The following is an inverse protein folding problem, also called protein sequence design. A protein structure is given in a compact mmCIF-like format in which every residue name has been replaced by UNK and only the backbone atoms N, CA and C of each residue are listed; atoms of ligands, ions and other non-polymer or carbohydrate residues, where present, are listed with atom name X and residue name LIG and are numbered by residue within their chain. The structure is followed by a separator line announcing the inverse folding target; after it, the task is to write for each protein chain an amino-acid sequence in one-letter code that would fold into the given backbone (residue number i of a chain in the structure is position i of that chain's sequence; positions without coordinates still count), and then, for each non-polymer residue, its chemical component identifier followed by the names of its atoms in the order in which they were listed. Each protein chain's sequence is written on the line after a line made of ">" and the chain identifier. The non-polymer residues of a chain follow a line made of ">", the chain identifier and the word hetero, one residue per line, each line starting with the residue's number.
data_IF_604430536596
#
_entry.id   IF_604430536596
#
_cell.length_a   1.000
_cell.length_b   1.000
_cell.length_c   1.000
_cell.angle_alpha   90.00
_cell.angle_beta   90.00
_cell.angle_gamma   90.00
#
_symmetry.space_group_name_H-M   'P 1'
#
loop_
_entity.id
_entity.type
_entity.pdbx_description
1 polymer ?
#
# COMPACT_ATOMS: atom_id res chain seq x y z
N UNK A 1 -13.85 -49.06 32.56
CA UNK A 1 -14.15 -47.79 32.68
C UNK A 1 -13.03 -47.11 31.60
N UNK A 2 -12.63 -46.95 30.06
CA UNK A 2 -12.01 -46.96 29.02
C UNK A 2 -11.68 -45.44 29.10
N UNK A 3 -10.36 -45.24 29.19
CA UNK A 3 -9.68 -43.87 28.87
C UNK A 3 -9.80 -43.33 27.45
N UNK A 4 -10.46 -42.47 27.42
CA UNK A 4 -10.06 -41.59 25.65
C UNK A 4 -9.16 -40.61 26.06
N UNK A 5 -8.19 -41.32 25.42
CA UNK A 5 -7.00 -40.07 25.36
C UNK A 5 -7.20 -39.54 23.65
N UNK A 6 -8.10 -38.51 24.02
CA UNK A 6 -7.99 -37.36 22.45
C UNK A 6 -6.52 -36.81 21.95
N UNK A 7 -6.23 -37.00 20.90
CA UNK A 7 -4.58 -37.07 19.86
C UNK A 7 -5.18 -35.25 19.37
N UNK A 8 -4.32 -34.53 20.19
CA UNK A 8 -4.60 -33.19 19.23
C UNK A 8 -3.70 -33.69 18.26
N UNK A 9 -4.21 -33.32 17.25
CA UNK A 9 -3.79 -33.20 15.61
C UNK A 9 -3.30 -31.58 15.61
N UNK A 10 -2.21 -31.65 16.17
CA UNK A 10 -1.47 -30.28 16.05
C UNK A 10 -1.25 -29.99 14.39
N UNK A 11 -1.85 -29.71 13.62
CA UNK A 11 -1.66 -29.57 12.29
C UNK A 11 -0.53 -28.11 12.41
N UNK A 12 0.42 -28.78 11.74
CA UNK A 12 1.44 -27.13 11.97
C UNK A 12 1.21 -26.48 10.56
N UNK A 13 1.00 -25.46 10.63
CA UNK A 13 0.91 -24.66 9.37
C UNK A 13 2.26 -24.41 9.13
N UNK A 14 2.58 -25.16 8.24
CA UNK A 14 3.90 -24.48 7.19
C UNK A 14 3.86 -23.18 6.99
N UNK A 15 3.94 -22.14 8.23
CA UNK A 15 3.97 -20.61 7.08
C UNK A 15 4.38 -20.52 5.81
N UNK A 16 4.26 -20.72 4.02
CA UNK A 16 4.82 -20.37 3.62
C UNK A 16 5.13 -19.35 3.68
N UNK A 17 6.82 -19.00 3.34
CA UNK A 17 7.83 -17.33 3.30
C UNK A 17 7.37 -17.14 2.15
N UNK A 18 6.18 -16.34 1.89
CA UNK A 18 5.99 -15.77 -0.16
C UNK A 18 7.71 -15.01 -0.20
N UNK A 19 8.40 -15.53 -1.34
CA UNK A 19 9.82 -15.01 -1.41
C UNK A 19 9.28 -13.22 -1.84
N UNK A 20 10.45 -12.68 -1.40
CA UNK A 20 10.00 -11.42 -1.32
C UNK A 20 9.98 -10.80 -2.84
N UNK A 21 9.06 -10.36 -3.70
CA UNK A 21 9.05 -10.11 -5.07
C UNK A 21 9.70 -9.00 -5.49
N UNK A 22 11.14 -8.59 -6.03
CA UNK A 22 12.23 -7.92 -6.71
C UNK A 22 11.05 -6.49 -7.53
N UNK A 23 9.63 -7.21 -8.11
CA UNK A 23 8.90 -6.19 -8.62
C UNK A 23 8.18 -5.25 -7.67
N UNK A 24 7.84 -3.95 -8.15
CA UNK A 24 6.64 -3.55 -7.83
C UNK A 24 5.46 -3.80 -7.67
N UNK A 25 4.71 -3.41 -6.28
CA UNK A 25 2.99 -4.78 -6.56
C UNK A 25 2.48 -3.93 -7.85
N UNK A 26 1.86 -4.64 -8.26
CA UNK A 26 0.99 -4.19 -9.51
C UNK A 26 -0.85 -3.78 -8.71
N UNK A 27 -1.67 -3.18 -9.24
CA UNK A 27 -3.03 -2.48 -9.06
C UNK A 27 -3.56 -3.90 -8.57
N UNK A 28 -3.37 -5.07 -9.15
CA UNK A 28 -4.22 -6.24 -8.63
C UNK A 28 -3.92 -6.55 -7.26
N UNK A 29 -2.50 -6.52 -6.96
CA UNK A 29 -2.34 -6.71 -5.33
C UNK A 29 -3.02 -5.91 -4.10
N UNK A 30 -3.34 -4.82 -4.85
CA UNK A 30 -3.95 -3.87 -3.64
C UNK A 30 -5.59 -4.39 -3.62
N UNK A 31 -6.32 -4.91 -4.85
CA UNK A 31 -7.65 -5.11 -4.65
C UNK A 31 -8.67 -5.43 -3.46
N UNK A 32 -7.62 -6.67 -2.93
CA UNK A 32 -7.87 -7.07 -1.54
C UNK A 32 -8.20 -6.15 -0.33
N UNK A 33 -7.29 -5.07 -0.51
CA UNK A 33 -7.03 -3.90 -0.03
C UNK A 33 -8.45 -3.03 0.20
N UNK A 34 -8.84 -2.49 -0.92
CA UNK A 34 -10.38 -2.07 -1.31
C UNK A 34 -11.55 -2.52 -0.62
N UNK A 35 -11.27 -4.30 -0.96
CA UNK A 35 -12.30 -4.69 -0.69
C UNK A 35 -12.53 -4.54 1.06
N UNK A 36 -11.75 -4.94 1.69
CA UNK A 36 -11.33 -5.24 3.02
C UNK A 36 -11.99 -3.67 3.59
N UNK A 37 -11.31 -2.19 3.04
CA UNK A 37 -11.49 -0.88 3.33
C UNK A 37 -13.29 -1.07 3.11
N UNK A 38 -13.97 -1.03 1.93
CA UNK A 38 -14.90 -0.72 1.60
C UNK A 38 -16.35 -1.48 2.69
N UNK A 39 -15.66 -3.29 2.85
CA UNK A 39 -16.50 -3.45 4.26
C UNK A 39 -16.61 -2.70 5.50
N UNK A 40 -14.98 -2.67 5.65
CA UNK A 40 -15.00 -1.67 6.82
C UNK A 40 -16.00 -0.50 7.04
N UNK A 41 -15.73 0.65 6.24
CA UNK A 41 -16.87 1.31 6.08
C UNK A 41 -18.14 1.05 5.73
N UNK A 42 -18.64 0.01 4.83
CA UNK A 42 -20.01 -0.56 5.14
C UNK A 42 -20.44 -0.57 6.65
N UNK A 43 -19.72 -1.54 7.10
CA UNK A 43 -20.00 -2.10 8.94
C UNK A 43 -19.74 -0.86 9.76
N UNK A 44 -19.14 0.42 9.60
CA UNK A 44 -19.30 1.50 10.38
C UNK A 44 -20.70 2.28 10.27
N UNK A 45 -20.96 2.23 8.36
CA UNK A 45 -22.39 2.91 8.44
C UNK A 45 -23.37 2.20 8.90
N UNK A 46 -23.68 1.11 8.84
CA UNK A 46 -24.28 -0.01 9.43
C UNK A 46 -24.57 0.07 10.95
N UNK A 47 -23.66 0.27 11.64
CA UNK A 47 -23.64 -0.01 12.83
C UNK A 47 -23.91 1.92 13.45
N UNK A 48 -23.75 3.00 12.38
CA UNK A 48 -24.19 4.47 12.95
C UNK A 48 -25.50 5.10 12.03
N UNK A 49 -26.74 4.45 11.28
CA UNK A 49 -27.39 5.23 10.69
C UNK A 49 -27.59 6.44 11.12
N UNK A 50 -27.34 7.35 9.98
CA UNK A 50 -26.98 8.90 10.42
C UNK A 50 -26.05 9.52 11.33
N UNK A 51 -25.20 8.63 11.38
CA UNK A 51 -23.58 9.49 12.41
C UNK A 51 -23.10 10.00 11.17
N UNK A 52 -21.76 10.41 12.13
CA UNK A 52 -21.16 11.16 11.25
C UNK A 52 -20.41 10.35 10.34
N UNK A 53 -20.57 10.50 8.95
CA UNK A 53 -19.69 9.68 8.22
C UNK A 53 -18.26 10.09 8.12
N UNK A 54 -17.81 11.17 8.28
CA UNK A 54 -16.35 11.59 7.89
C UNK A 54 -15.29 10.38 9.50
N UNK A 55 -15.86 9.75 10.04
CA UNK A 55 -15.04 9.00 11.18
C UNK A 55 -15.00 7.65 10.12
N UNK A 56 -16.20 7.05 9.90
CA UNK A 56 -16.49 5.96 8.55
C UNK A 56 -15.50 6.00 7.75
N UNK A 57 -15.52 7.25 6.89
CA UNK A 57 -14.72 7.61 6.06
C UNK A 57 -12.68 7.45 6.68
N UNK A 58 -12.68 8.02 7.92
CA UNK A 58 -11.50 8.16 8.00
C UNK A 58 -10.76 6.50 8.59
N UNK A 59 -11.96 5.69 9.11
CA UNK A 59 -11.46 4.34 9.41
C UNK A 59 -11.64 3.32 7.95
N UNK A 60 -12.44 3.46 7.58
CA UNK A 60 -12.04 2.48 6.02
C UNK A 60 -10.62 3.21 5.12
N UNK A 61 -10.37 4.00 5.27
CA UNK A 61 -9.02 5.24 4.58
C UNK A 61 -7.98 4.04 5.36
N UNK A 62 -8.08 4.59 7.14
CA UNK A 62 -6.90 3.85 8.00
C UNK A 62 -6.57 2.63 7.52
N UNK A 63 -7.55 1.62 7.32
CA UNK A 63 -7.40 0.21 7.08
C UNK A 63 -6.70 0.32 5.26
N UNK A 64 -7.68 0.86 4.62
CA UNK A 64 -6.85 0.68 3.35
C UNK A 64 -5.02 1.19 3.44
N UNK A 65 -4.73 1.74 3.70
CA UNK A 65 -3.29 2.49 4.26
C UNK A 65 -2.61 1.64 5.02
N UNK A 66 -3.14 0.92 5.99
CA UNK A 66 -2.34 -0.05 6.64
C UNK A 66 -2.01 -1.51 5.71
N UNK A 67 -3.17 -1.89 4.89
CA UNK A 67 -2.99 -2.81 3.46
C UNK A 67 -2.05 -2.41 2.50
N UNK A 68 -2.04 -1.51 2.37
CA UNK A 68 -1.15 -1.00 1.33
C UNK A 68 0.38 -1.13 1.26
N UNK A 69 0.59 -0.60 3.04
CA UNK A 69 1.84 -0.89 3.67
C UNK A 69 2.26 -2.27 3.73
N UNK A 70 1.63 -2.64 4.17
CA UNK A 70 2.08 -4.06 4.03
C UNK A 70 2.25 -5.00 2.71
N UNK A 71 1.23 -4.55 1.72
CA UNK A 71 1.67 -4.98 0.54
C UNK A 71 2.86 -3.81 -0.41
N UNK A 72 3.43 -3.05 0.43
CA UNK A 72 4.75 -2.08 -0.76
C UNK A 72 5.89 -3.27 0.56
N UNK A 73 5.54 -3.52 1.75
CA UNK A 73 6.55 -4.12 2.26
C UNK A 73 6.89 -5.16 1.94
N UNK A 74 5.75 -6.41 1.39
CA UNK A 74 6.44 -7.43 1.10
C UNK A 74 7.05 -7.57 -0.37
N UNK A 75 6.87 -6.06 -1.02
CA UNK A 75 8.51 -6.17 -2.15
C UNK A 75 8.62 -5.52 -1.75
N UNK A 76 10.19 -6.24 -2.65
CA UNK A 76 11.87 -5.55 -2.41
C UNK A 76 11.76 -3.65 -3.15
N UNK A 77 11.98 -2.82 -2.61
CA UNK A 77 12.32 -1.58 -3.46
C UNK A 77 13.39 -2.01 -4.06
N UNK A 78 12.99 -2.07 -5.55
CA UNK A 78 14.42 -1.54 -6.34
C UNK A 78 15.14 -0.11 -5.78
N UNK A 79 15.76 -0.07 -5.32
CA UNK A 79 16.74 0.98 -4.85
C UNK A 79 17.20 1.91 -6.12
N UNK A 80 17.94 0.90 -6.63
CA UNK A 80 18.39 2.03 -7.97
C UNK A 80 17.95 2.31 -8.96
N UNK A 81 16.97 1.25 -8.84
CA UNK A 81 15.60 2.27 -10.20
C UNK A 81 15.04 3.63 -9.61
N UNK A 82 15.01 3.65 -8.01
CA UNK A 82 14.20 4.66 -7.75
C UNK A 82 14.81 5.61 -7.98
N UNK A 83 16.16 5.35 -7.51
CA UNK A 83 17.56 6.27 -7.33
C UNK A 83 17.36 7.15 -8.85
N UNK A 84 17.72 6.22 -9.85
CA UNK A 84 18.13 6.60 -10.94
C UNK A 84 16.87 7.43 -11.41
N UNK A 85 15.66 7.08 -10.78
CA UNK A 85 14.57 7.91 -11.73
C UNK A 85 14.68 9.78 -10.64
N UNK A 86 14.87 9.38 -9.83
CA UNK A 86 15.07 10.56 -8.98
C UNK A 86 16.03 11.77 -9.43
N UNK A 87 17.32 11.25 -9.70
CA UNK A 87 18.28 11.91 -10.29
C UNK A 87 18.07 12.73 -11.96
N UNK A 88 17.08 11.61 -12.85
CA UNK A 88 16.35 12.28 -14.09
C UNK A 88 15.11 13.27 -13.76
N UNK A 89 14.62 13.36 -12.87
CA UNK A 89 13.58 14.28 -12.62
C UNK A 89 14.51 15.13 -11.83
N UNK A 90 15.14 15.14 -11.26
CA UNK A 90 16.15 16.73 -10.79
C UNK A 90 16.93 17.58 -11.95
N UNK A 91 17.42 16.67 -12.51
CA UNK A 91 18.27 17.03 -13.35
C UNK A 91 17.47 17.52 -14.76
N UNK A 92 15.81 16.63 -15.08
CA UNK A 92 15.48 17.62 -16.05
C UNK A 92 14.78 19.33 -15.68
N UNK A 93 13.98 18.91 -13.79
CA UNK A 93 14.03 20.16 -13.31
C UNK A 93 15.14 21.43 -13.35
N UNK A 94 16.41 21.19 -13.27
CA UNK A 94 17.75 22.01 -13.45
C UNK A 94 17.42 22.44 -14.71
N UNK A 95 17.49 21.88 -15.91
CA UNK A 95 17.59 21.95 -17.55
C UNK A 95 16.26 23.12 -17.87
N UNK A 96 14.84 22.40 -17.02
CA UNK A 96 13.78 23.39 -16.95
C UNK A 96 14.01 24.94 -16.43
N UNK A 97 14.62 25.33 -15.45
CA UNK A 97 14.49 26.36 -14.81
C UNK A 97 15.90 27.05 -15.64
N UNK A 98 16.92 26.70 -15.65
CA UNK A 98 17.87 27.37 -16.68
C UNK A 98 17.24 27.97 -18.26
N UNK A 99 16.52 26.84 -18.36
CA UNK A 99 16.03 27.44 -20.13
C UNK A 99 14.81 28.22 -19.93
N UNK A 100 14.14 28.70 -18.49
CA UNK A 100 13.57 29.56 -18.29
C UNK A 100 14.12 30.83 -18.12
N UNK A 101 15.38 30.92 -17.18
CA UNK A 101 16.06 31.60 -16.97
C UNK A 101 16.92 32.52 -18.15
N UNK A 102 17.47 31.57 -19.37
CA UNK A 102 17.50 32.10 -20.58
C UNK A 102 16.60 32.56 -21.68
N UNK A 103 15.20 32.32 -21.19
CA UNK A 103 14.11 33.03 -22.26
C UNK A 103 13.74 34.25 -21.30
N UNK A 104 13.65 34.29 -20.18
CA UNK A 104 13.67 35.82 -19.59
C UNK A 104 14.78 36.72 -20.04
N UNK A 105 16.15 36.58 -19.95
CA UNK A 105 17.18 37.39 -20.15
C UNK A 105 16.90 37.58 -21.78
N UNK A 106 16.68 36.75 -22.66
CA UNK A 106 16.40 37.14 -24.35
C UNK A 106 15.08 37.74 -23.87
N UNK A 107 14.46 37.96 -23.50
CA UNK A 107 13.11 39.43 -23.23
C UNK A 107 13.59 40.92 -22.78
N UNK A 108 14.88 40.78 -22.23
CA UNK A 108 15.26 41.85 -21.93
C UNK A 108 16.34 42.58 -22.93
#
# INVERSE_FOLDING_TARGET
>A
MRASLLRLAGSMAMAAALPAAIASPTADEYLPCHRQAARALEMCLDAAPGGFHDDCWKRGRAYQQACYRTVKAAHVPDRKRIDAMRRAEDDARKRAAEARSRAQEAQQ
#
